data_IF_646641274056
#
_entry.id   IF_646641274056
#
_cell.length_a   1.000
_cell.length_b   1.000
_cell.length_c   1.000
_cell.angle_alpha   90.00
_cell.angle_beta   90.00
_cell.angle_gamma   90.00
#
_symmetry.space_group_name_H-M   'P 1'
#
loop_
_entity.id
_entity.type
_entity.pdbx_description
1 polymer ?
#
# COMPACT_ATOMS: atom_id res chain seq x y z
N UNK A 1 -33.53 11.99 -3.19
CA UNK A 1 -32.17 12.71 -2.71
C UNK A 1 -32.42 13.55 -1.09
N UNK A 2 -32.34 12.90 -0.12
CA UNK A 2 -32.38 13.40 1.18
C UNK A 2 -31.05 13.49 1.72
N UNK A 3 -30.16 12.74 1.65
CA UNK A 3 -29.00 12.08 2.01
C UNK A 3 -27.82 12.55 1.28
N UNK A 4 -27.38 13.48 0.48
CA UNK A 4 -26.55 13.96 -0.73
C UNK A 4 -26.81 15.52 -0.50
N UNK A 5 -25.94 15.92 -0.18
CA UNK A 5 -26.11 17.98 -0.29
C UNK A 5 -25.70 18.32 -1.75
N UNK A 6 -26.02 19.46 -2.34
CA UNK A 6 -26.13 20.26 -3.45
C UNK A 6 -24.88 20.05 -3.61
N UNK A 7 -23.49 20.36 -3.26
CA UNK A 7 -22.08 20.10 -3.42
C UNK A 7 -21.87 18.58 -3.68
N UNK A 8 -22.08 17.49 -2.53
CA UNK A 8 -21.60 16.24 -2.85
C UNK A 8 -22.64 15.95 -4.37
N UNK A 9 -23.75 16.45 -4.53
CA UNK A 9 -24.00 16.37 -6.00
C UNK A 9 -23.21 16.57 -7.35
N UNK A 10 -23.23 17.99 -7.16
CA UNK A 10 -22.23 18.46 -8.43
C UNK A 10 -20.97 17.64 -8.11
N UNK A 11 -20.39 17.63 -7.25
CA UNK A 11 -18.48 17.13 -7.37
C UNK A 11 -19.37 15.52 -8.16
N UNK A 12 -20.14 14.58 -7.82
CA UNK A 12 -20.46 13.42 -8.13
C UNK A 12 -20.53 13.98 -9.48
N UNK A 13 -21.32 15.10 -9.99
CA UNK A 13 -21.61 15.27 -11.25
C UNK A 13 -20.32 15.01 -12.16
N UNK A 14 -19.61 16.48 -11.97
CA UNK A 14 -18.01 16.51 -12.20
C UNK A 14 -17.67 15.43 -12.49
N UNK A 15 -17.06 14.36 -11.25
CA UNK A 15 -16.25 13.36 -11.72
C UNK A 15 -16.92 12.36 -12.75
N UNK A 16 -17.94 11.93 -12.63
CA UNK A 16 -18.44 11.18 -13.49
C UNK A 16 -18.70 11.86 -15.17
N UNK A 17 -18.83 12.74 -15.15
CA UNK A 17 -18.96 13.68 -16.24
C UNK A 17 -17.70 14.35 -17.31
N UNK A 18 -16.35 14.89 -16.41
CA UNK A 18 -15.27 15.08 -16.85
C UNK A 18 -14.37 13.89 -17.30
N UNK A 19 -14.75 12.82 -16.62
CA UNK A 19 -12.97 11.57 -16.51
C UNK A 19 -13.96 10.03 -16.90
N UNK A 20 -13.86 10.03 -18.32
CA UNK A 20 -14.29 8.13 -18.68
C UNK A 20 -12.77 7.81 -17.82
N UNK A 21 -12.21 8.10 -18.42
CA UNK A 21 -10.41 7.37 -18.38
C UNK A 21 -10.04 6.84 -16.87
N UNK A 22 -10.18 7.34 -15.74
CA UNK A 22 -10.08 6.26 -14.27
C UNK A 22 -10.91 5.69 -13.81
N UNK A 23 -11.63 4.79 -14.69
CA UNK A 23 -12.77 4.48 -14.53
C UNK A 23 -12.94 2.33 -13.60
N UNK A 24 -11.55 2.77 -13.64
CA UNK A 24 -11.09 1.29 -12.83
C UNK A 24 -10.87 1.15 -11.69
N UNK A 25 -12.58 1.47 -11.28
CA UNK A 25 -12.82 0.92 -9.63
C UNK A 25 -12.75 -0.44 -9.17
N UNK A 26 -12.56 -1.29 -9.76
CA UNK A 26 -11.98 -2.26 -9.54
C UNK A 26 -10.37 -3.09 -9.42
N UNK A 27 -9.74 -1.89 -10.32
CA UNK A 27 -8.21 -2.89 -10.09
C UNK A 27 -7.60 -3.13 -9.38
N UNK A 28 -7.10 -4.40 -9.11
CA UNK A 28 -6.62 -4.86 -8.36
C UNK A 28 -4.95 -4.63 -8.32
N UNK A 29 -4.69 -3.80 -7.56
CA UNK A 29 -3.19 -3.27 -7.06
C UNK A 29 -1.95 -4.90 -7.35
N UNK A 30 -1.04 -4.93 -7.82
CA UNK A 30 -0.25 -5.72 -8.47
C UNK A 30 1.05 -4.84 -7.11
N UNK A 31 2.31 -6.42 -7.25
CA UNK A 31 3.21 -6.14 -6.07
C UNK A 31 4.11 -5.23 -6.61
N UNK A 32 4.15 -5.09 -7.65
CA UNK A 32 5.21 -4.35 -9.26
C UNK A 32 4.30 -2.81 -8.81
N UNK A 33 3.56 -2.49 -8.78
CA UNK A 33 2.25 -1.63 -8.62
C UNK A 33 3.10 -0.80 -7.69
N UNK A 34 2.41 -1.47 -6.33
CA UNK A 34 2.97 -0.72 -4.74
C UNK A 34 4.56 -0.52 -5.04
N UNK A 35 5.08 -1.25 -5.61
CA UNK A 35 6.73 -0.88 -5.49
C UNK A 35 6.93 0.63 -5.97
N UNK A 36 6.11 0.84 -7.51
CA UNK A 36 6.62 1.61 -8.37
C UNK A 36 6.10 2.50 -7.54
N UNK A 37 5.29 2.92 -6.89
CA UNK A 37 4.14 3.94 -6.05
C UNK A 37 4.84 4.48 -5.43
N UNK A 38 5.55 3.49 -4.11
CA UNK A 38 6.23 3.90 -3.47
C UNK A 38 7.42 4.59 -3.36
N UNK A 39 8.32 4.23 -4.62
CA UNK A 39 9.58 4.49 -5.11
C UNK A 39 9.30 6.01 -5.79
N UNK A 40 8.17 6.49 -6.35
CA UNK A 40 8.02 7.55 -6.93
C UNK A 40 7.77 8.46 -6.18
N UNK A 41 6.50 8.09 -4.89
CA UNK A 41 6.74 9.23 -3.66
C UNK A 41 7.58 9.83 -2.92
N UNK A 42 8.87 8.43 -3.17
CA UNK A 42 10.18 8.64 -2.40
C UNK A 42 11.00 9.79 -3.27
N UNK A 43 10.94 9.78 -4.02
CA UNK A 43 11.25 10.90 -5.50
C UNK A 43 10.87 12.42 -5.28
N UNK A 44 9.28 12.15 -5.75
CA UNK A 44 9.06 13.50 -5.72
C UNK A 44 8.06 13.62 -4.09
N UNK A 45 7.80 13.67 -3.25
CA UNK A 45 7.10 14.07 -2.27
C UNK A 45 5.88 14.55 -2.49
N UNK A 46 4.26 14.26 -2.12
CA UNK A 46 3.09 15.29 -2.38
C UNK A 46 2.74 15.73 -3.86
N UNK A 47 3.93 15.70 -5.21
CA UNK A 47 4.05 15.81 -6.27
C UNK A 47 2.59 14.68 -6.84
N UNK A 48 1.11 14.72 -6.51
CA UNK A 48 0.69 13.39 -6.82
C UNK A 48 0.16 13.64 -8.14
N UNK A 49 0.24 14.36 -9.43
CA UNK A 49 -0.02 14.98 -10.47
C UNK A 49 1.09 14.17 -11.76
N UNK A 50 2.19 14.23 -10.74
CA UNK A 50 3.34 13.90 -11.27
C UNK A 50 3.60 12.66 -11.26
N UNK A 51 3.21 12.10 -10.05
CA UNK A 51 3.20 10.05 -10.12
C UNK A 51 1.53 9.53 -10.93
N UNK A 52 0.93 10.67 -10.93
CA UNK A 52 -0.35 10.25 -12.05
C UNK A 52 -0.06 9.63 -13.34
N UNK A 53 1.30 10.97 -13.76
CA UNK A 53 1.38 10.36 -15.04
C UNK A 53 1.91 9.10 -15.18
N UNK A 54 2.47 8.38 -14.45
CA UNK A 54 3.03 7.00 -14.51
C UNK A 54 1.72 5.65 -14.44
N UNK A 55 0.56 6.45 -13.64
CA UNK A 55 -0.56 5.66 -13.16
C UNK A 55 -1.81 6.07 -14.58
N UNK A 56 -1.69 6.37 -15.86
CA UNK A 56 -2.91 7.13 -16.89
C UNK A 56 -3.87 6.69 -16.27
N UNK A 57 -4.45 5.02 -15.62
CA UNK A 57 -5.88 4.39 -15.37
C UNK A 57 -6.33 4.96 -14.08
N UNK A 58 -5.63 5.57 -13.29
CA UNK A 58 -5.70 5.59 -12.04
C UNK A 58 -5.90 7.13 -11.66
N UNK A 59 -7.16 7.55 -10.97
CA UNK A 59 -7.02 9.13 -10.12
C UNK A 59 -6.15 9.36 -8.99
N UNK A 60 -6.18 10.44 -9.01
CA UNK A 60 -5.05 10.96 -7.66
C UNK A 60 -5.52 10.31 -6.20
N UNK A 61 -6.52 10.38 -6.23
CA UNK A 61 -7.30 9.71 -5.15
C UNK A 61 -7.47 8.63 -4.80
N UNK A 62 -7.43 7.68 -6.38
CA UNK A 62 -7.33 5.83 -6.03
C UNK A 62 -5.28 6.12 -5.37
N UNK A 63 -4.52 6.64 -6.07
CA UNK A 63 -3.04 6.59 -5.61
C UNK A 63 -2.78 6.66 -4.02
N UNK A 64 -3.15 8.18 -3.89
CA UNK A 64 -3.47 8.64 -2.06
C UNK A 64 -3.85 7.62 -1.00
N UNK A 65 -5.40 6.99 -1.62
CA UNK A 65 -6.16 5.82 -0.82
C UNK A 65 -4.98 4.63 -0.79
N UNK A 66 -4.57 3.98 -1.78
CA UNK A 66 -3.58 2.96 -2.08
C UNK A 66 -2.35 3.49 -1.06
N UNK A 67 -1.89 4.57 -1.37
CA UNK A 67 -0.41 4.99 -0.45
C UNK A 67 -0.86 5.17 1.00
N UNK A 68 -2.05 5.42 1.75
CA UNK A 68 -1.95 5.57 3.09
C UNK A 68 -2.48 3.81 3.46
N UNK A 69 -3.04 3.04 2.52
CA UNK A 69 -2.71 1.74 2.52
C UNK A 69 -1.74 0.85 3.02
N UNK A 70 -0.55 1.12 2.23
CA UNK A 70 0.77 0.84 1.98
C UNK A 70 1.61 1.18 3.26
N UNK A 71 0.99 2.28 3.75
CA UNK A 71 1.89 3.19 4.86
C UNK A 71 0.83 2.25 6.40
N UNK A 72 0.06 1.81 6.31
CA UNK A 72 -0.96 1.61 7.29
C UNK A 72 -0.09 -0.04 7.80
N UNK A 73 -0.08 -0.79 6.22
CA UNK A 73 0.61 -2.28 5.77
C UNK A 73 2.36 -2.41 6.79
N UNK A 74 2.78 -1.25 6.14
CA UNK A 74 4.09 -1.07 7.03
C UNK A 74 4.40 -0.93 8.74
N UNK A 75 3.21 0.05 8.80
CA UNK A 75 3.43 0.15 10.51
C UNK A 75 2.61 -1.18 11.33
N UNK A 76 1.89 -2.21 10.90
CA UNK A 76 1.53 -3.18 11.07
C UNK A 76 2.51 -4.20 11.08
N UNK A 77 3.24 -4.44 10.04
CA UNK A 77 3.93 -5.20 9.69
C UNK A 77 5.58 -5.00 10.72
N UNK A 78 5.41 -3.89 10.89
CA UNK A 78 6.89 -4.26 11.97
C UNK A 78 6.73 -4.01 13.54
N UNK A 79 5.21 -4.50 13.89
CA UNK A 79 4.84 -4.63 15.23
C UNK A 79 5.11 -6.23 15.11
N UNK A 80 4.68 -7.15 13.91
CA UNK A 80 4.28 -9.03 13.84
C UNK A 80 6.35 -9.43 13.97
N UNK A 81 6.91 -8.51 13.39
CA UNK A 81 8.31 -8.46 12.95
C UNK A 81 9.33 -9.14 14.34
N UNK A 82 8.63 -8.06 15.39
CA UNK A 82 9.56 -8.28 16.62
C UNK A 82 8.44 -9.44 17.44
N UNK A 83 8.14 -10.23 17.38
CA UNK A 83 7.54 -11.67 17.47
C UNK A 83 7.88 -12.80 16.65
N UNK A 84 8.80 -12.77 15.42
CA UNK A 84 9.33 -13.65 14.92
C UNK A 84 10.59 -14.25 14.80
N UNK A 85 11.77 -13.79 15.71
CA UNK A 85 12.87 -13.88 16.00
C UNK A 85 13.49 -14.79 16.36
N UNK A 86 12.60 -16.09 16.81
CA UNK A 86 13.29 -17.34 17.45
C UNK A 86 12.73 -18.52 17.29
N UNK A 87 13.27 -19.37 16.13
CA UNK A 87 13.07 -20.73 16.05
C UNK A 87 14.40 -21.48 15.30
N UNK A 88 15.08 -20.93 14.48
CA UNK A 88 16.41 -21.32 13.58
C UNK A 88 16.68 -21.30 14.75
N UNK A 89 17.20 -19.87 15.69
CA UNK A 89 18.75 -19.19 16.59
C UNK A 89 18.29 -20.90 17.99
N UNK A 90 17.28 -21.22 17.98
CA UNK A 90 17.13 -21.97 19.29
C UNK A 90 17.33 -23.50 18.71
N UNK A 91 16.83 -24.04 17.42
CA UNK A 91 17.17 -24.99 17.10
C UNK A 91 18.82 -25.26 16.83
N UNK A 92 19.49 -24.38 16.29
CA UNK A 92 20.85 -24.07 15.86
C UNK A 92 21.82 -24.34 17.34
N UNK A 93 21.05 -23.58 18.41
CA UNK A 93 21.83 -24.06 19.98
C UNK A 93 21.74 -24.92 20.27
N UNK A 94 20.72 -25.61 20.28
CA UNK A 94 20.29 -27.05 20.77
C UNK A 94 20.83 -27.90 20.10
N UNK A 95 21.19 -28.07 19.12
CA UNK A 95 21.90 -29.14 17.86
C UNK A 95 23.58 -28.59 18.38
N UNK A 96 24.22 -27.52 18.48
CA UNK A 96 25.25 -26.98 18.94
C UNK A 96 25.69 -27.99 20.78
N UNK A 97 24.40 -27.56 21.41
CA UNK A 97 24.53 -28.36 23.23
C UNK A 97 24.92 -30.21 22.89
N UNK A 98 24.21 -30.77 21.87
CA UNK A 98 24.15 -32.00 22.15
C UNK A 98 25.71 -32.72 21.75
N UNK A 99 25.72 -31.66 20.49
CA UNK A 99 27.53 -31.86 20.27
C UNK A 99 28.21 -31.98 21.21
N UNK A 100 28.43 -31.31 22.03
CA UNK A 100 29.12 -30.95 23.23
C UNK A 100 29.09 -31.85 24.13
N UNK A 101 28.02 -32.19 24.37
CA UNK A 101 27.63 -33.60 25.62
C UNK A 101 27.83 -34.64 25.79
N UNK A 102 28.16 -34.94 24.21
CA UNK A 102 28.50 -36.39 23.90
C UNK A 102 27.50 -37.40 23.93
N UNK A 103 25.92 -37.14 23.41
CA UNK A 103 24.75 -37.95 23.50
C UNK A 103 24.55 -37.95 21.78
#
# INVERSE_FOLDING_TARGET
MKTKTARQCYDQYLILSKKPSFNNFNHIWTQQEDELLLRLFKEDPFNWESIQVEFPQMSIGQLKNKYHFLRKQQSQNKCDKSITLTKQEKNDLAESLKNILGM
#
